data_IF_853303857371
#
_entry.id   IF_853303857371
#
_cell.length_a   1.000
_cell.length_b   1.000
_cell.length_c   1.000
_cell.angle_alpha   90.00
_cell.angle_beta   90.00
_cell.angle_gamma   90.00
#
_symmetry.space_group_name_H-M   'P 1'
#
loop_
_entity.id
_entity.type
_entity.pdbx_description
1 polymer ?
#
# COMPACT_ATOMS: atom_id res chain seq x y z
N UNK A 1 -4.35 -14.66 -19.46
CA UNK A 1 -4.77 -15.08 -18.38
C UNK A 1 -3.38 -14.71 -17.16
N UNK A 2 -3.05 -14.09 -16.42
CA UNK A 2 -2.09 -13.84 -15.35
C UNK A 2 -2.11 -14.55 -14.20
N UNK A 3 -1.02 -16.07 -14.25
CA UNK A 3 -1.21 -16.37 -12.65
C UNK A 3 -0.22 -16.32 -11.95
N UNK A 4 -0.89 -16.65 -10.84
CA UNK A 4 0.49 -17.18 -9.69
C UNK A 4 0.91 -18.56 -9.51
N UNK A 5 1.88 -18.81 -10.47
CA UNK A 5 2.09 -20.35 -10.11
C UNK A 5 2.43 -21.03 -8.76
N UNK A 6 3.48 -19.91 -8.26
CA UNK A 6 3.82 -20.47 -6.63
C UNK A 6 4.01 -19.26 -5.77
N UNK A 7 3.31 -19.33 -4.74
CA UNK A 7 3.20 -18.50 -3.20
C UNK A 7 4.12 -18.47 -1.82
N UNK A 8 4.48 -17.68 -1.18
CA UNK A 8 5.47 -18.19 -0.14
C UNK A 8 4.55 -17.32 0.77
N UNK A 9 4.29 -18.37 2.00
CA UNK A 9 3.45 -17.11 3.69
C UNK A 9 5.04 -16.24 3.12
N UNK A 10 4.54 -14.89 3.62
CA UNK A 10 5.44 -13.71 3.34
C UNK A 10 5.62 -13.17 4.96
N UNK A 11 4.11 -13.58 5.56
CA UNK A 11 4.10 -12.90 7.46
C UNK A 11 2.83 -14.00 7.44
N UNK A 12 2.76 -14.05 8.64
CA UNK A 12 1.86 -13.77 9.70
C UNK A 12 1.13 -13.53 10.23
N UNK A 13 -0.47 -12.89 10.34
CA UNK A 13 -0.37 -11.63 10.99
C UNK A 13 -0.71 -12.08 12.53
N UNK A 14 -0.92 -10.80 13.27
CA UNK A 14 -1.29 -11.47 14.69
C UNK A 14 -2.66 -11.96 14.97
N UNK A 15 -3.13 -11.94 13.95
CA UNK A 15 -4.85 -12.23 13.77
C UNK A 15 -5.00 -13.56 13.68
N UNK A 16 -3.96 -14.23 12.89
CA UNK A 16 -3.12 -15.93 12.09
C UNK A 16 -3.25 -15.86 10.78
N UNK A 17 -3.98 -14.32 10.21
CA UNK A 17 -4.01 -14.66 8.68
C UNK A 17 -2.67 -14.34 7.92
N UNK A 18 -2.56 -15.37 6.48
CA UNK A 18 -1.20 -15.54 6.06
C UNK A 18 -1.23 -14.00 5.10
N UNK A 19 -0.19 -13.57 4.95
CA UNK A 19 -0.17 -12.79 3.92
C UNK A 19 0.79 -13.16 2.91
N UNK A 20 0.70 -13.75 1.71
CA UNK A 20 1.53 -14.45 0.45
C UNK A 20 1.96 -13.45 -0.68
N UNK A 21 3.40 -14.18 -0.80
CA UNK A 21 3.79 -13.51 -1.54
C UNK A 21 3.92 -13.92 -2.86
N UNK A 22 4.34 -13.72 -4.09
CA UNK A 22 4.12 -14.43 -5.54
C UNK A 22 5.28 -14.17 -5.90
N UNK A 23 5.65 -16.00 -5.93
CA UNK A 23 7.25 -16.68 -6.00
C UNK A 23 7.69 -16.56 -7.75
N UNK A 24 6.61 -16.95 -8.19
CA UNK A 24 6.34 -17.46 -9.52
C UNK A 24 5.32 -17.03 -10.85
N UNK A 25 5.15 -16.58 -11.26
CA UNK A 25 4.28 -15.98 -12.34
C UNK A 25 4.20 -16.65 -13.57
N UNK A 26 2.99 -16.66 -14.39
CA UNK A 26 3.03 -16.73 -15.60
C UNK A 26 1.96 -16.43 -16.75
N UNK A 27 1.90 -15.69 -17.85
CA UNK A 27 1.38 -15.51 -18.81
C UNK A 27 0.29 -16.92 -19.88
N UNK A 28 -1.30 -17.39 -18.69
CA UNK A 28 -1.67 -18.22 -19.91
C UNK A 28 -2.19 -17.94 -20.80
N UNK A 29 -1.89 -18.12 -21.90
CA UNK A 29 -2.18 -17.40 -23.09
C UNK A 29 -4.01 -18.14 -24.04
N UNK A 30 -4.58 -17.61 -23.82
CA UNK A 30 -5.62 -18.79 -24.91
C UNK A 30 -5.86 -18.54 -26.33
N UNK A 31 -5.72 -18.73 -27.30
CA UNK A 31 -5.89 -18.30 -28.55
C UNK A 31 -7.45 -18.62 -29.07
N UNK A 32 -7.61 -17.40 -29.07
CA UNK A 32 -9.20 -17.04 -29.80
C UNK A 32 -9.21 -16.71 -30.76
N UNK A 33 -10.22 -16.76 -31.72
CA UNK A 33 -10.32 -16.34 -33.36
C UNK A 33 -10.43 -14.50 -33.21
N UNK A 34 -9.86 -13.80 -34.13
CA UNK A 34 -10.03 -12.95 -34.09
C UNK A 34 -9.63 -11.50 -33.06
N UNK A 35 -9.44 -11.94 -31.88
CA UNK A 35 -9.24 -11.13 -30.46
C UNK A 35 -8.23 -10.04 -30.92
N UNK A 36 -7.22 -9.96 -31.22
CA UNK A 36 -6.46 -9.05 -31.91
C UNK A 36 -6.50 -8.35 -32.85
N UNK A 37 -7.39 -8.77 -33.95
CA UNK A 37 -7.68 -8.31 -35.43
C UNK A 37 -7.58 -7.01 -35.35
N UNK A 38 -8.59 -6.14 -34.72
CA UNK A 38 -8.52 -4.49 -34.46
C UNK A 38 -7.56 -4.04 -33.35
N UNK A 39 -6.31 -4.20 -32.92
CA UNK A 39 -5.69 -3.58 -32.08
C UNK A 39 -4.21 -3.00 -33.11
N UNK A 40 -4.18 -1.97 -32.60
CA UNK A 40 -3.16 -1.09 -33.42
C UNK A 40 -1.86 -1.42 -33.01
N UNK A 41 -0.94 -0.74 -33.67
CA UNK A 41 0.82 -0.99 -33.29
C UNK A 41 1.03 -0.97 -32.17
N UNK A 42 1.00 0.16 -31.38
CA UNK A 42 1.07 0.54 -30.18
C UNK A 42 0.66 -0.19 -29.02
N UNK A 43 -1.17 -0.81 -29.28
CA UNK A 43 -1.39 -1.95 -28.44
C UNK A 43 -0.81 -3.09 -28.15
N UNK A 44 -0.66 -3.47 -29.53
CA UNK A 44 0.48 -4.81 -29.36
C UNK A 44 1.42 -5.09 -28.43
N UNK A 45 2.73 -3.83 -28.89
CA UNK A 45 3.32 -3.06 -27.85
C UNK A 45 3.45 -3.06 -26.29
N UNK A 46 1.97 -2.23 -26.44
CA UNK A 46 1.68 -2.46 -24.54
C UNK A 46 1.06 -3.73 -24.08
N UNK A 47 0.60 -4.67 -24.58
CA UNK A 47 0.09 -5.83 -24.59
C UNK A 47 1.02 -6.59 -23.99
N UNK A 48 2.87 -6.78 -24.76
CA UNK A 48 3.95 -7.06 -24.42
C UNK A 48 4.08 -6.96 -23.57
N UNK A 49 4.71 -5.38 -23.34
CA UNK A 49 5.17 -4.68 -22.05
C UNK A 49 4.12 -5.48 -21.44
N UNK A 50 3.18 -5.13 -21.22
CA UNK A 50 2.33 -5.89 -19.92
C UNK A 50 2.52 -7.57 -19.44
N UNK A 51 2.65 -8.34 -20.70
CA UNK A 51 3.33 -9.75 -20.49
C UNK A 51 4.80 -9.88 -20.01
N UNK A 52 5.68 -8.96 -19.93
CA UNK A 52 7.18 -8.85 -19.31
C UNK A 52 7.03 -7.89 -18.08
N UNK A 53 5.97 -7.28 -17.60
CA UNK A 53 6.11 -6.98 -16.44
C UNK A 53 6.23 -7.62 -15.16
N UNK A 54 7.37 -7.67 -13.98
CA UNK A 54 7.63 -8.29 -12.91
C UNK A 54 6.60 -8.43 -11.80
N UNK A 55 6.57 -9.58 -11.86
CA UNK A 55 5.20 -9.86 -10.42
C UNK A 55 6.15 -10.47 -9.43
N UNK A 56 7.11 -11.47 -10.04
CA UNK A 56 7.48 -12.39 -8.82
C UNK A 56 8.34 -11.57 -7.91
N UNK A 57 8.08 -12.01 -6.93
CA UNK A 57 8.66 -11.31 -5.48
C UNK A 57 8.44 -10.12 -5.47
N UNK A 58 7.71 -9.18 -5.94
CA UNK A 58 7.35 -7.81 -6.23
C UNK A 58 6.02 -7.46 -5.75
N UNK A 59 4.83 -8.43 -5.73
CA UNK A 59 3.53 -8.58 -5.42
C UNK A 59 3.03 -9.81 -3.75
N UNK A 60 2.32 -8.78 -3.42
CA UNK A 60 1.44 -9.95 -2.13
C UNK A 60 -0.06 -9.46 -1.99
N UNK A 61 -0.19 -10.71 -1.77
CA UNK A 61 -2.46 -10.76 -1.33
C UNK A 61 -1.91 -11.29 0.13
N UNK A 62 -3.05 -11.23 0.89
CA UNK A 62 -3.68 -12.01 1.34
C UNK A 62 -5.41 -12.24 1.53
N UNK A 63 -6.04 -13.58 1.49
CA UNK A 63 -7.04 -13.89 1.03
C UNK A 63 -8.08 -13.29 2.46
N UNK A 64 -7.85 -13.14 3.54
CA UNK A 64 -8.58 -13.64 4.83
C UNK A 64 -8.48 -12.19 5.55
N UNK A 65 -7.40 -11.05 5.07
CA UNK A 65 -7.18 -10.02 5.62
C UNK A 65 -6.78 -8.61 4.38
N UNK A 66 -7.47 -7.18 4.49
CA UNK A 66 -7.34 -6.75 3.24
C UNK A 66 -6.17 -5.78 3.98
N UNK A 67 -5.34 -6.69 3.14
CA UNK A 67 -3.72 -5.64 2.97
C UNK A 67 -3.61 -4.46 2.12
N UNK A 68 -4.81 -3.89 1.56
CA UNK A 68 -4.78 -2.63 1.02
C UNK A 68 -5.07 -1.57 2.24
N UNK A 69 -4.86 -1.68 3.26
CA UNK A 69 -4.96 -0.86 4.56
C UNK A 69 -4.26 -1.24 5.19
N UNK A 70 -3.25 -0.25 6.38
CA UNK A 70 -2.74 -0.48 7.21
C UNK A 70 -3.13 -1.15 8.42
N UNK A 71 -2.54 -2.15 9.09
CA UNK A 71 -3.09 -3.36 10.11
C UNK A 71 -4.25 -2.11 11.08
N UNK A 72 -4.06 -1.21 11.89
CA UNK A 72 -4.42 -0.39 12.89
C UNK A 72 -5.60 0.56 11.83
N UNK A 73 -5.89 0.22 10.75
CA UNK A 73 -6.89 1.09 10.03
C UNK A 73 -7.88 0.32 9.23
N UNK A 74 -7.36 -1.20 9.04
CA UNK A 74 -8.17 -2.00 8.43
C UNK A 74 -9.46 -2.88 9.17
N UNK A 75 -10.34 -2.88 8.64
CA UNK A 75 -11.72 -3.08 9.16
C UNK A 75 -12.05 -4.68 8.26
N UNK A 76 -11.79 -5.89 9.65
CA UNK A 76 -12.03 -7.04 9.09
C UNK A 76 -12.90 -7.16 8.37
N UNK A 77 -14.22 -7.26 8.37
CA UNK A 77 -15.41 -7.37 7.93
C UNK A 77 -15.80 -6.88 6.75
N UNK A 78 -15.56 -5.26 6.61
CA UNK A 78 -16.08 -4.41 5.54
C UNK A 78 -14.52 -4.88 4.24
N UNK A 79 -13.38 -4.59 4.80
CA UNK A 79 -11.98 -4.34 3.61
C UNK A 79 -11.86 -5.33 2.54
N UNK A 80 -12.40 -6.66 2.63
CA UNK A 80 -12.16 -7.28 1.78
C UNK A 80 -13.16 -7.56 0.37
N UNK A 81 -14.14 -6.77 0.79
CA UNK A 81 -14.81 -6.50 -0.02
C UNK A 81 -14.91 -4.79 -0.89
N UNK A 82 -14.69 -4.37 -0.11
CA UNK A 82 -13.90 -2.63 -0.46
C UNK A 82 -12.86 -2.62 -0.53
N UNK A 83 -11.59 -2.80 -1.16
CA UNK A 83 -9.95 -2.89 -0.84
C UNK A 83 -9.75 -1.31 -1.27
N UNK A 84 -8.63 -0.67 -0.60
CA UNK A 84 -8.65 0.61 -1.33
C UNK A 84 -8.08 0.86 -2.66
N UNK A 85 -8.88 0.99 -3.64
CA UNK A 85 -8.41 1.11 -4.89
C UNK A 85 -7.06 1.81 -5.29
N UNK A 86 -6.64 2.53 -4.46
CA UNK A 86 -5.27 3.37 -4.81
C UNK A 86 -3.94 2.50 -4.75
N UNK A 87 -4.10 1.12 -3.82
CA UNK A 87 -3.23 -0.16 -3.68
C UNK A 87 -3.56 -1.20 -4.31
N UNK A 88 -4.90 -1.35 -4.82
CA UNK A 88 -5.29 -2.59 -5.88
C UNK A 88 -4.49 -2.45 -7.82
N UNK A 89 -3.62 -3.06 -7.46
CA UNK A 89 -2.51 -3.27 -8.41
C UNK A 89 -3.27 -3.90 -9.84
N UNK A 90 -3.42 -5.20 -9.32
CA UNK A 90 -4.74 -6.19 -10.32
C UNK A 90 -5.82 -5.33 -10.94
N UNK A 91 -6.27 -4.47 -10.57
CA UNK A 91 -7.89 -3.90 -10.51
C UNK A 91 -8.33 -4.26 -12.04
N UNK A 92 -7.63 -3.75 -12.87
CA UNK A 92 -8.57 -3.77 -14.35
C UNK A 92 -8.27 -5.28 -14.93
N UNK A 93 -7.24 -5.63 -14.69
CA UNK A 93 -7.21 -7.19 -14.87
C UNK A 93 -8.04 -8.16 -14.20
N UNK A 94 -8.56 -7.50 -13.33
CA UNK A 94 -8.99 -8.59 -12.31
C UNK A 94 -10.80 -8.47 -12.68
N UNK A 95 -11.14 -7.10 -13.33
CA UNK A 95 -12.36 -6.83 -13.60
C UNK A 95 -13.48 -7.56 -14.80
N UNK A 96 -12.85 -8.83 -15.40
CA UNK A 96 -13.87 -9.75 -16.26
C UNK A 96 -13.72 -10.79 -15.27
N UNK A 97 -13.29 -11.01 -14.12
CA UNK A 97 -13.62 -12.21 -13.01
C UNK A 97 -14.52 -11.79 -12.18
N UNK A 98 -13.65 -10.33 -11.44
CA UNK A 98 -15.07 -9.75 -10.43
C UNK A 98 -16.53 -10.06 -10.75
N UNK A 99 -16.80 -9.57 -12.08
CA UNK A 99 -18.00 -9.19 -13.25
C UNK A 99 -18.82 -10.39 -13.05
N UNK A 100 -17.99 -11.82 -12.96
CA UNK A 100 -18.66 -12.89 -13.01
C UNK A 100 -19.72 -13.19 -11.95
N UNK A 101 -19.48 -12.29 -10.23
CA UNK A 101 -19.98 -12.32 -9.08
C UNK A 101 -19.69 -13.24 -8.26
N UNK A 102 -18.35 -13.98 -8.73
CA UNK A 102 -17.57 -15.47 -8.16
C UNK A 102 -16.83 -15.02 -6.87
N UNK A 103 -17.70 -14.75 -5.58
CA UNK A 103 -16.62 -14.46 -4.29
C UNK A 103 -15.20 -15.04 -4.06
N UNK A 104 -14.15 -14.25 -3.90
CA UNK A 104 -12.79 -14.74 -3.49
C UNK A 104 -12.02 -15.09 -4.97
N UNK A 105 -12.74 -15.33 -6.01
CA UNK A 105 -12.34 -15.65 -7.91
C UNK A 105 -10.85 -15.25 -8.19
N UNK A 106 -10.35 -13.51 -7.26
CA UNK A 106 -9.05 -13.44 -7.92
C UNK A 106 -8.87 -12.53 -6.43
N UNK A 107 -8.12 -12.69 -5.73
CA UNK A 107 -7.52 -11.85 -4.66
C UNK A 107 -7.14 -10.24 -4.75
N UNK A 108 -6.92 -9.55 -4.21
CA UNK A 108 -6.51 -8.19 -4.61
C UNK A 108 -5.14 -8.10 -4.62
N UNK A 109 -4.42 -7.64 -5.20
CA UNK A 109 -3.03 -8.07 -5.46
C UNK A 109 -2.37 -6.56 -5.31
N UNK A 110 -1.32 -6.70 -4.27
CA UNK A 110 -0.86 -5.76 -3.90
C UNK A 110 0.84 -5.43 -4.45
N UNK A 111 0.92 -4.03 -5.66
CA UNK A 111 2.32 -3.80 -5.62
C UNK A 111 3.06 -3.13 -4.70
N UNK A 112 4.52 -4.55 -3.88
CA UNK A 112 5.12 -3.95 -2.75
C UNK A 112 5.96 -4.80 -2.59
N UNK A 113 6.40 -4.76 -1.12
CA UNK A 113 6.93 -5.30 -0.36
C UNK A 113 6.14 -6.02 1.14
N UNK A 114 6.42 -7.21 1.27
CA UNK A 114 6.16 -7.91 2.73
C UNK A 114 7.32 -8.62 3.78
N UNK A 115 7.91 -8.24 4.36
CA UNK A 115 9.28 -9.18 5.02
C UNK A 115 8.65 -8.92 6.78
N UNK A 116 9.00 -9.85 7.29
CA UNK A 116 8.84 -10.23 8.33
C UNK A 116 10.18 -11.36 8.85
N UNK A 117 10.20 -10.43 10.09
CA UNK A 117 11.43 -11.16 11.08
C UNK A 117 10.94 -11.29 12.39
N UNK A 118 11.63 -12.30 13.00
CA UNK A 118 11.51 -12.35 14.88
C UNK A 118 12.56 -11.67 15.33
N UNK A 119 12.11 -11.06 16.57
CA UNK A 119 13.53 -10.44 17.15
C UNK A 119 13.42 -11.33 18.64
N UNK A 120 13.91 -10.38 19.74
CA UNK A 120 13.89 -11.06 20.99
C UNK A 120 14.53 -9.93 21.55
N UNK A 121 13.88 -9.62 22.63
CA UNK A 121 14.27 -8.50 23.86
C UNK A 121 15.25 -9.13 25.00
N UNK A 122 15.88 -7.86 25.71
CA UNK A 122 16.88 -8.69 26.54
C UNK A 122 16.33 -9.77 27.51
N UNK A 123 15.03 -10.04 27.96
CA UNK A 123 14.21 -10.88 28.53
C UNK A 123 14.30 -12.14 27.48
N UNK A 124 14.46 -12.83 26.54
CA UNK A 124 14.44 -13.59 25.23
C UNK A 124 12.74 -13.76 25.05
N UNK A 125 12.19 -12.07 25.59
CA UNK A 125 10.84 -11.99 25.09
C UNK A 125 10.65 -12.22 23.29
N UNK A 126 10.08 -12.87 22.74
CA UNK A 126 9.82 -12.88 21.22
C UNK A 126 8.47 -12.10 20.86
N UNK A 127 9.22 -11.13 19.78
CA UNK A 127 8.70 -9.81 19.08
C UNK A 127 8.69 -10.43 17.59
N UNK A 128 7.49 -10.23 16.65
CA UNK A 128 7.61 -10.49 15.23
C UNK A 128 7.36 -8.86 15.09
N UNK A 129 8.28 -8.26 14.07
CA UNK A 129 8.11 -7.44 13.38
C UNK A 129 7.99 -7.76 11.84
N UNK A 130 6.73 -6.60 11.44
CA UNK A 130 6.60 -7.22 9.81
C UNK A 130 6.63 -5.55 9.24
N UNK A 131 7.27 -5.65 8.39
CA UNK A 131 7.36 -4.26 7.16
C UNK A 131 6.70 -4.45 5.92
N UNK A 132 5.96 -3.76 6.03
CA UNK A 132 4.54 -3.83 4.53
C UNK A 132 5.38 -2.13 3.48
N UNK A 133 5.17 -2.49 2.29
CA UNK A 133 5.54 -1.42 1.78
C UNK A 133 4.62 -1.48 -0.20
N UNK A 134 3.87 -0.47 -0.10
CA UNK A 134 2.56 -0.69 -1.04
C UNK A 134 3.16 0.60 -1.82
N UNK A 135 3.10 0.42 -3.18
CA UNK A 135 3.10 1.34 -4.28
C UNK A 135 1.57 1.37 -4.80
N UNK A 136 1.44 2.90 -5.08
CA UNK A 136 -0.07 3.96 -5.57
C UNK A 136 0.14 2.97 -6.97
N UNK A 137 -1.33 2.33 -7.18
CA UNK A 137 -1.95 2.84 -8.60
C UNK A 137 -2.94 3.81 -9.24
N UNK A 138 -2.95 4.63 -8.70
CA UNK A 138 -3.21 5.68 -9.15
C UNK A 138 -2.88 6.71 -10.08
N UNK A 139 -1.24 6.73 -9.85
CA UNK A 139 -0.67 7.39 -10.48
C UNK A 139 0.86 6.68 -10.98
N UNK A 140 1.00 5.69 -11.84
CA UNK A 140 1.74 4.76 -11.89
C UNK A 140 2.54 5.64 -13.29
N UNK A 141 3.93 5.15 -13.29
CA UNK A 141 4.67 5.68 -14.28
C UNK A 141 6.09 5.72 -13.85
N UNK A 142 7.34 5.96 -14.81
CA UNK A 142 8.74 6.41 -14.33
C UNK A 142 9.04 7.67 -14.05
N UNK A 143 10.22 7.70 -13.41
CA UNK A 143 10.68 8.93 -12.81
C UNK A 143 10.17 10.38 -13.72
N UNK A 144 9.54 10.28 -15.01
CA UNK A 144 9.50 11.21 -16.08
C UNK A 144 8.39 11.11 -16.64
N UNK A 145 7.53 10.46 -16.41
CA UNK A 145 6.17 9.95 -17.10
C UNK A 145 5.24 10.08 -15.94
N UNK A 146 5.56 9.86 -14.15
CA UNK A 146 4.34 10.13 -13.42
C UNK A 146 5.14 11.33 -12.04
N UNK A 147 5.19 12.63 -12.27
CA UNK A 147 5.44 13.41 -11.42
C UNK A 147 3.92 14.21 -10.79
N UNK A 148 3.88 15.24 -9.70
CA UNK A 148 2.97 15.84 -9.28
C UNK A 148 2.24 14.76 -9.42
N UNK A 149 0.64 15.98 -9.01
CA UNK A 149 -0.78 15.24 -9.52
C UNK A 149 -0.67 14.95 -10.86
N UNK A 150 -1.92 14.14 -10.81
CA UNK A 150 -2.51 13.76 -11.70
C UNK A 150 -4.08 14.25 -11.64
N UNK A 151 -5.00 14.40 -12.73
CA UNK A 151 -6.72 14.88 -12.69
C UNK A 151 -7.11 14.51 -11.31
N UNK A 152 -6.68 13.41 -11.00
CA UNK A 152 -7.52 12.68 -10.13
C UNK A 152 -7.31 13.48 -8.99
N UNK A 153 -6.05 13.70 -8.46
CA UNK A 153 -5.32 14.51 -7.00
C UNK A 153 -4.52 13.19 -6.64
N UNK A 154 -3.91 12.19 -7.89
CA UNK A 154 -2.57 10.86 -6.84
C UNK A 154 -1.57 11.61 -7.84
N UNK A 155 -0.33 11.62 -6.44
CA UNK A 155 0.97 12.23 -6.67
C UNK A 155 1.48 10.73 -7.68
N UNK A 156 2.24 11.46 -8.47
CA UNK A 156 3.22 10.11 -8.72
C UNK A 156 3.85 9.34 -7.95
N UNK A 157 4.22 8.46 -7.87
CA UNK A 157 5.54 7.20 -7.41
C UNK A 157 5.07 7.29 -5.93
N UNK A 158 3.83 7.43 -5.43
CA UNK A 158 3.84 6.88 -4.02
C UNK A 158 3.55 6.14 -3.67
N UNK A 159 3.97 5.97 -2.52
CA UNK A 159 4.23 4.61 -1.52
C UNK A 159 3.63 4.82 0.07
N UNK A 160 2.69 4.17 0.30
CA UNK A 160 2.50 3.57 1.90
C UNK A 160 3.59 2.44 2.37
N UNK A 161 3.99 2.85 3.22
CA UNK A 161 4.96 1.93 4.46
C UNK A 161 4.19 1.97 5.53
N UNK A 162 4.14 0.50 6.01
CA UNK A 162 3.95 -0.03 7.68
C UNK A 162 4.65 -0.58 8.30
N UNK A 163 5.09 -0.43 9.43
CA UNK A 163 6.17 -1.18 10.83
C UNK A 163 5.10 -1.33 11.93
N UNK A 164 4.64 -3.38 11.06
CA UNK A 164 3.51 -3.16 12.40
C UNK A 164 4.67 -4.37 13.20
N UNK A 165 4.23 -4.47 14.63
CA UNK A 165 5.18 -5.62 15.99
C UNK A 165 4.43 -5.75 16.91
N UNK A 166 4.51 -7.22 17.07
CA UNK A 166 3.50 -7.78 17.95
C UNK A 166 4.07 -9.00 18.81
N UNK A 167 3.34 -9.20 19.96
CA UNK A 167 3.75 -10.05 20.75
C UNK A 167 2.80 -11.29 21.30
N UNK A 168 3.13 -12.41 21.68
CA UNK A 168 2.25 -12.55 22.30
C UNK A 168 1.62 -12.18 24.29
N UNK A 169 0.87 -12.07 24.84
CA UNK A 169 0.39 -11.29 26.02
C UNK A 169 0.28 -12.75 27.43
N UNK A 170 1.19 -12.42 28.20
CA UNK A 170 0.84 -13.67 29.35
C UNK A 170 -0.06 -13.64 30.29
N UNK A 171 -1.17 -14.35 29.85
CA UNK A 171 -2.52 -14.38 30.84
C UNK A 171 -2.16 -14.45 31.88
N UNK A 172 -0.84 -14.71 32.77
CA UNK A 172 -0.98 -14.48 33.92
C UNK A 172 -0.70 -13.18 34.40
N UNK A 173 -0.10 -12.02 33.58
CA UNK A 173 -0.40 -10.76 33.71
C UNK A 173 -1.49 -9.75 33.92
N UNK A 174 -2.67 -10.73 33.75
CA UNK A 174 -4.03 -9.84 33.88
C UNK A 174 -4.43 -8.98 34.83
N UNK A 175 -3.90 -8.99 36.10
CA UNK A 175 -4.19 -8.71 37.18
C UNK A 175 -3.48 -7.44 37.89
N UNK A 176 -2.73 -7.00 36.95
CA UNK A 176 -2.33 -5.94 36.98
C UNK A 176 -2.87 -4.60 36.44
N UNK A 177 -3.42 -3.50 37.40
CA UNK A 177 -4.04 -2.43 36.83
C UNK A 177 -3.63 -1.70 36.05
N UNK A 178 -2.28 -1.78 35.51
CA UNK A 178 -1.57 -1.13 34.44
C UNK A 178 -2.07 -1.39 32.83
N UNK A 179 -2.31 -2.52 32.89
CA UNK A 179 -2.70 -3.16 31.36
C UNK A 179 -3.71 -2.75 30.82
N UNK A 180 -4.62 -1.91 31.71
CA UNK A 180 -5.91 -1.06 31.45
C UNK A 180 -5.65 0.41 30.81
N UNK A 181 -5.10 1.02 30.97
CA UNK A 181 -4.25 2.17 30.69
C UNK A 181 -3.66 2.09 29.16
N UNK A 182 -2.97 1.52 28.81
CA UNK A 182 -1.93 1.04 27.50
C UNK A 182 -2.61 2.17 26.37
N UNK A 183 -4.16 2.31 26.04
CA UNK A 183 -4.91 2.60 25.34
C UNK A 183 -4.34 4.09 24.86
N UNK A 184 -3.13 4.96 25.41
CA UNK A 184 -2.92 6.08 24.83
C UNK A 184 -1.13 6.65 24.76
N UNK A 185 -1.27 5.57 23.79
CA UNK A 185 0.55 5.75 23.66
C UNK A 185 0.85 7.49 23.04
N UNK A 186 1.07 8.17 23.50
CA UNK A 186 1.35 10.18 22.84
C UNK A 186 2.60 9.86 22.25
N UNK A 187 2.18 9.41 20.60
CA UNK A 187 3.08 9.06 20.10
C UNK A 187 2.26 8.34 18.52
N UNK A 188 3.07 8.74 17.34
CA UNK A 188 2.17 9.02 16.07
C UNK A 188 2.03 7.39 15.79
N UNK A 189 2.72 6.25 16.23
CA UNK A 189 2.19 5.15 16.53
C UNK A 189 1.09 4.33 17.21
N UNK A 190 0.09 3.40 16.14
CA UNK A 190 -1.26 3.07 17.06
C UNK A 190 -0.57 1.83 17.56
N UNK A 191 -1.97 1.54 18.93
CA UNK A 191 -1.10 -0.02 19.20
C UNK A 191 -2.95 -0.19 19.76
N UNK A 192 -3.15 -2.06 20.20
CA UNK A 192 -4.04 -2.45 20.58
C UNK A 192 -3.32 -4.05 20.98
N UNK A 193 -4.58 -4.44 21.09
CA UNK A 193 -4.69 -5.93 21.47
C UNK A 193 -5.58 -6.93 20.68
N UNK A 194 -5.31 -8.00 20.22
CA UNK A 194 -6.37 -8.90 19.05
C UNK A 194 -6.17 -10.63 19.66
N UNK A 195 -7.36 -11.00 19.29
CA UNK A 195 -6.92 -12.41 19.66
C UNK A 195 -6.97 -13.28 18.08
N UNK A 196 -5.74 -14.36 18.00
CA UNK A 196 -5.61 -15.14 17.10
C UNK A 196 -6.34 -16.03 16.63
N UNK A 197 -7.12 -16.69 15.37
CA UNK A 197 -7.93 -17.48 15.41
C UNK A 197 -7.45 -19.43 16.71
N UNK A 198 -6.23 -19.20 17.23
CA UNK A 198 -5.92 -19.98 18.14
C UNK A 198 -6.28 -19.86 19.37
N UNK A 199 -7.04 -18.46 19.53
CA UNK A 199 -7.14 -18.18 20.62
C UNK A 199 -6.33 -17.31 21.74
N UNK A 200 -4.77 -17.35 20.93
CA UNK A 200 -4.06 -16.02 21.32
C UNK A 200 -4.18 -14.80 21.23
N UNK A 201 -3.61 -14.20 22.59
CA UNK A 201 -3.84 -12.78 22.91
C UNK A 201 -2.29 -12.32 21.95
N UNK A 202 -2.93 -11.33 21.26
CA UNK A 202 -1.68 -10.76 21.12
C UNK A 202 -1.79 -9.14 20.99
N UNK A 203 -0.46 -8.45 21.59
CA UNK A 203 -0.42 -6.66 21.48
C UNK A 203 0.37 -6.46 20.66
N UNK A 204 -0.33 -5.39 19.85
CA UNK A 204 0.76 -5.17 18.58
C UNK A 204 0.40 -3.50 18.63
N UNK A 205 1.46 -3.04 18.25
CA UNK A 205 1.48 -1.32 17.31
C UNK A 205 2.12 -1.40 16.08
N UNK A 206 1.46 -0.34 15.11
CA UNK A 206 1.27 0.03 14.09
C UNK A 206 2.24 1.43 13.69
N UNK A 207 3.56 1.90 12.81
CA UNK A 207 3.38 2.95 12.14
C UNK A 207 3.05 2.76 10.90
N UNK A 208 2.81 4.15 10.41
CA UNK A 208 2.33 4.29 9.20
C UNK A 208 3.01 5.66 8.20
N UNK A 209 4.01 5.46 7.59
CA UNK A 209 4.59 6.48 6.82
C UNK A 209 4.47 6.73 5.37
N UNK A 210 4.17 7.44 4.66
CA UNK A 210 4.26 7.97 3.50
C UNK A 210 5.56 8.49 2.72
N UNK A 211 6.04 8.24 1.19
CA UNK A 211 6.86 8.99 0.64
C UNK A 211 6.24 9.01 -0.88
N UNK A 212 6.36 10.14 -1.59
CA UNK A 212 6.21 10.20 -3.32
C UNK A 212 6.42 11.67 -3.84
N UNK A 213 6.02 11.75 -4.77
CA UNK A 213 5.93 13.01 -5.70
C UNK A 213 5.32 14.54 -4.17
N UNK A 214 6.07 16.16 -4.67
CA UNK A 214 5.05 16.78 -4.03
C UNK A 214 3.91 16.82 -4.38
N UNK A 215 2.64 17.06 -3.76
CA UNK A 215 1.34 16.55 -4.12
C UNK A 215 0.51 18.40 -4.85
N UNK A 216 1.31 18.68 -5.68
CA UNK A 216 1.10 19.69 -6.43
C UNK A 216 1.23 19.52 -8.28
N UNK A 217 0.90 20.42 -8.79
CA UNK A 217 0.61 19.75 -10.61
C UNK A 217 2.13 20.57 -10.88
N UNK A 218 3.37 19.40 -11.18
CA UNK A 218 4.49 19.70 -11.74
C UNK A 218 4.71 18.90 -12.34
N UNK A 219 6.02 18.48 -13.57
CA UNK A 219 5.88 17.87 -14.52
C UNK A 219 8.00 18.04 -14.64
N UNK A 220 8.50 17.09 -15.05
CA UNK A 220 10.12 17.06 -15.15
C UNK A 220 10.48 16.46 -17.02
N UNK A 221 10.81 17.73 -17.46
CA UNK A 221 11.07 17.74 -19.15
C UNK A 221 12.37 17.18 -18.89
N UNK A 222 12.71 16.36 -20.14
CA UNK A 222 13.76 15.89 -20.87
C UNK A 222 14.63 16.69 -21.32
N UNK A 223 15.75 17.62 -21.57
CA UNK A 223 15.91 18.48 -22.95
C UNK A 223 16.77 17.05 -23.65
N UNK A 224 16.68 16.86 -24.77
CA UNK A 224 17.08 15.66 -25.19
C UNK A 224 18.50 15.99 -25.08
N UNK A 225 18.62 17.48 -25.49
CA UNK A 225 20.56 17.81 -25.94
C UNK A 225 21.13 17.63 -25.16
N UNK A 226 21.39 17.78 -24.02
CA UNK A 226 21.89 18.07 -22.68
C UNK A 226 21.69 17.00 -21.34
N UNK A 227 20.85 15.99 -21.54
CA UNK A 227 20.70 14.91 -20.56
C UNK A 227 20.25 15.76 -19.03
N UNK A 228 19.93 17.13 -19.29
CA UNK A 228 19.34 18.41 -18.24
C UNK A 228 17.65 18.06 -18.20
N UNK A 229 17.44 17.87 -17.10
CA UNK A 229 15.94 17.53 -16.76
C UNK A 229 15.37 18.64 -16.33
N UNK A 230 14.46 19.58 -16.46
CA UNK A 230 14.17 20.87 -15.92
C UNK A 230 12.96 20.39 -14.95
N UNK A 231 12.68 21.04 -14.32
CA UNK A 231 11.33 20.99 -12.96
C UNK A 231 10.42 22.28 -13.96
N UNK A 232 9.37 21.90 -13.98
CA UNK A 232 8.16 22.92 -14.59
C UNK A 232 6.65 22.93 -13.70
N UNK A 233 7.02 23.56 -12.64
CA UNK A 233 5.21 24.13 -12.15
C UNK A 233 4.59 24.49 -13.20
N UNK A 234 3.19 24.04 -12.92
CA UNK A 234 2.33 24.71 -13.59
C UNK A 234 1.57 26.01 -13.16
N UNK A 235 1.70 27.36 -14.32
CA UNK A 235 1.37 28.02 -14.18
C UNK A 235 0.49 28.66 -13.63
N UNK A 236 -0.78 27.99 -14.26
CA UNK A 236 -1.85 27.87 -13.95
C UNK A 236 -2.67 26.88 -12.37
N UNK A 237 -2.69 27.13 -11.81
CA UNK A 237 -3.58 26.75 -10.53
C UNK A 237 -2.69 25.07 -10.21
N UNK A 238 -1.05 25.69 -9.71
CA UNK A 238 0.04 24.91 -9.58
C UNK A 238 -0.81 23.63 -8.20
N UNK A 239 -2.00 24.22 -7.12
CA UNK A 239 -2.37 23.18 -6.22
C UNK A 239 -3.73 22.49 -6.46
N UNK A 240 -4.07 22.42 -7.63
CA UNK A 240 -5.08 21.80 -8.05
C UNK A 240 -4.97 20.18 -8.06
N UNK A 241 -5.75 19.95 -7.32
CA UNK A 241 -6.07 18.44 -6.38
C UNK A 241 -4.75 18.48 -5.23
N UNK A 242 -4.46 19.26 -4.70
CA UNK A 242 -3.58 19.17 -3.41
C UNK A 242 -4.76 18.77 -2.34
N UNK A 243 -5.92 19.74 -2.12
CA UNK A 243 -6.82 19.77 -0.98
C UNK A 243 -7.48 18.81 -0.96
N UNK A 244 -8.03 17.46 -2.65
CA UNK A 244 -8.44 16.33 -2.44
C UNK A 244 -7.26 15.19 -2.46
N UNK A 245 -6.10 15.67 -2.64
CA UNK A 245 -5.03 14.27 -2.19
C UNK A 245 -5.49 14.62 -0.71
N UNK A 246 -4.92 15.95 0.04
CA UNK A 246 -5.00 15.84 1.70
C UNK A 246 -6.49 15.23 2.50
N UNK A 247 -7.25 15.57 1.95
CA UNK A 247 -8.67 14.96 1.81
C UNK A 247 -8.57 13.39 2.05
N UNK A 248 -7.97 12.59 0.90
CA UNK A 248 -7.79 11.25 0.68
C UNK A 248 -6.97 10.58 2.01
N UNK A 249 -5.76 10.87 1.64
CA UNK A 249 -5.04 10.80 2.88
C UNK A 249 -5.90 10.55 4.44
N UNK A 250 -6.33 12.13 4.90
CA UNK A 250 -6.93 12.15 6.08
C UNK A 250 -7.93 10.80 6.06
N UNK A 251 -8.84 11.00 4.87
CA UNK A 251 -9.98 9.58 5.60
C UNK A 251 -9.40 8.13 5.43
N UNK A 252 -8.08 8.03 4.78
CA UNK A 252 -7.40 6.99 4.58
C UNK A 252 -7.13 6.42 6.03
N UNK A 253 -6.78 7.50 6.81
CA UNK A 253 -6.06 7.36 8.22
C UNK A 253 -7.19 7.79 9.35
N UNK A 254 -8.34 7.84 9.22
CA UNK A 254 -9.28 7.92 10.43
C UNK A 254 -9.85 6.44 10.80
N UNK A 255 -9.90 6.60 11.57
CA UNK A 255 -10.20 5.38 12.70
C UNK A 255 -11.67 5.23 12.56
N UNK A 256 -12.44 4.56 11.74
CA UNK A 256 -13.92 3.99 11.59
C UNK A 256 -14.66 4.26 13.07
N UNK A 257 -13.75 3.10 13.68
CA UNK A 257 -14.70 3.33 15.20
C UNK A 257 -15.14 4.60 16.73
N UNK A 258 -14.05 5.62 15.71
CA UNK A 258 -13.96 7.02 16.77
C UNK A 258 -15.14 7.61 15.70
N UNK A 259 -14.79 7.51 14.63
CA UNK A 259 -15.27 8.71 13.86
C UNK A 259 -17.21 8.49 13.95
N UNK A 260 -17.59 6.94 14.34
CA UNK A 260 -18.89 6.44 14.79
C UNK A 260 -19.49 6.67 15.93
N UNK A 261 -18.65 7.33 16.65
CA UNK A 261 -18.79 7.59 18.31
C UNK A 261 -18.94 9.09 18.76
N UNK A 262 -18.54 9.66 18.12
CA UNK A 262 -18.61 11.07 18.43
C UNK A 262 -18.86 12.04 17.26
N UNK A 263 -19.06 12.00 16.03
CA UNK A 263 -20.14 12.71 14.92
C UNK A 263 -19.58 13.46 14.71
N UNK A 264 -17.89 13.60 15.18
CA UNK A 264 -17.22 15.19 15.23
C UNK A 264 -16.05 14.44 13.91
N UNK A 265 -15.39 15.07 12.48
CA UNK A 265 -14.65 14.62 11.98
C UNK A 265 -13.02 14.55 12.46
N UNK A 266 -12.64 13.65 12.97
CA UNK A 266 -11.66 13.25 13.82
C UNK A 266 -10.54 13.90 12.28
N UNK A 267 -9.63 14.86 13.24
CA UNK A 267 -8.90 15.63 12.41
C UNK A 267 -7.27 15.24 13.11
N UNK A 268 -6.20 15.40 12.14
CA UNK A 268 -5.26 14.68 12.52
C UNK A 268 -3.96 15.30 11.64
N UNK A 269 -2.47 15.93 12.19
CA UNK A 269 -2.14 16.71 11.52
C UNK A 269 -1.32 15.57 10.44
N UNK A 270 -1.06 16.49 9.51
CA UNK A 270 -0.20 15.52 7.98
C UNK A 270 1.15 16.46 7.89
N UNK A 271 2.01 15.72 8.67
CA UNK A 271 3.44 16.59 8.58
C UNK A 271 4.61 16.19 7.53
N UNK A 272 4.90 17.09 6.62
CA UNK A 272 5.14 16.90 5.41
C UNK A 272 7.02 17.41 5.74
N UNK A 273 7.55 16.30 5.38
CA UNK A 273 9.03 16.39 5.77
C UNK A 273 9.05 16.31 4.28
N UNK A 274 10.35 17.42 4.06
CA UNK A 274 11.17 17.85 2.92
C UNK A 274 12.63 18.06 3.20
N UNK A 275 13.55 17.26 2.42
CA UNK A 275 15.11 16.90 2.32
C UNK A 275 15.32 18.71 1.76
N UNK A 276 15.91 19.15 2.29
CA UNK A 276 16.78 20.79 1.47
C UNK A 276 18.51 20.15 1.74
N UNK A 277 18.86 20.18 0.13
CA UNK A 277 20.65 19.98 0.18
C UNK A 277 20.82 21.71 0.38
N UNK A 278 21.38 21.87 0.86
CA UNK A 278 22.23 22.90 1.72
C UNK A 278 23.64 23.39 1.19
N UNK A 279 24.24 22.20 0.54
CA UNK A 279 25.64 22.40 -0.44
C UNK A 279 24.92 22.08 -1.75
N UNK A 280 25.77 23.15 -2.87
CA UNK A 280 25.64 22.91 -4.11
C UNK A 280 26.10 21.62 -4.29
N UNK A 281 25.23 21.34 -5.41
CA UNK A 281 25.37 19.68 -6.01
C UNK A 281 25.97 19.79 -6.98
N UNK A 282 26.71 19.11 -7.62
CA UNK A 282 26.57 18.36 -8.70
C UNK A 282 25.23 17.80 -9.72
N UNK A 283 25.22 18.34 -10.67
CA UNK A 283 23.78 18.00 -11.34
C UNK A 283 23.67 16.86 -11.63
N UNK A 284 22.30 16.42 -11.38
CA UNK A 284 22.05 15.16 -11.30
C UNK A 284 22.06 14.47 -12.95
N UNK A 285 22.85 13.71 -13.61
CA UNK A 285 23.54 13.54 -14.43
C UNK A 285 22.77 12.05 -14.88
#
# INVERSE_FOLDING_TARGET
MLIAKTVRVAAVLPTGDEVMQVKESAWVRVSLRNACAGLSRDERVNLQSLCEFSVDGTHFYCRTFDVSRPFAYGNAEAGLQNPDREWVWNASLAAPLRATGIPGACPTLIQGLVEHRELRDSNDKLFNLCIFGKRSSLHPGTRYLARGLNDVGAPGNEVEMEQLVWCEVDQQRSDSPEASEAGLMNGDARGGSVSSKDGKLCSWTSYVWRRGSVPISWAQEIKQAYGEAEIQVAKENPYRGTGTYFARVMNAYRTRAVAAANGERQSFPITCVNLLRCAPGKPEM
#
